data_IF_608178957030
#
_entry.id   IF_608178957030
#
_cell.length_a   1.000
_cell.length_b   1.000
_cell.length_c   1.000
_cell.angle_alpha   90.00
_cell.angle_beta   90.00
_cell.angle_gamma   90.00
#
_symmetry.space_group_name_H-M   'P 1'
#
loop_
_entity.id
_entity.type
_entity.pdbx_description
1 polymer ?
#
# COMPACT_ATOMS: atom_id res chain seq x y z
N UNK A 1 -45.09 11.70 -6.90
CA UNK A 1 -44.35 11.48 -7.72
C UNK A 1 -43.10 11.75 -7.66
N UNK A 2 -41.85 11.38 -7.58
CA UNK A 2 -40.67 11.48 -7.25
C UNK A 2 -39.90 11.67 -8.54
N UNK A 3 -39.58 13.05 -9.10
CA UNK A 3 -39.04 13.83 -10.07
C UNK A 3 -37.52 12.74 -10.40
N UNK A 4 -36.86 12.40 -11.50
CA UNK A 4 -35.74 12.03 -11.93
C UNK A 4 -34.90 13.05 -11.47
N UNK A 5 -35.12 14.05 -10.91
CA UNK A 5 -33.92 15.13 -10.36
C UNK A 5 -33.83 15.02 -9.39
N UNK A 6 -34.67 14.77 -8.33
CA UNK A 6 -34.79 14.41 -6.74
C UNK A 6 -33.99 12.96 -6.88
N UNK A 7 -34.04 11.65 -7.49
CA UNK A 7 -33.40 10.61 -7.82
C UNK A 7 -31.93 10.74 -8.26
N UNK A 8 -31.75 11.35 -8.69
CA UNK A 8 -30.39 11.75 -8.97
C UNK A 8 -29.65 12.67 -8.21
N UNK A 9 -29.92 13.45 -7.75
CA UNK A 9 -29.56 14.46 -6.49
C UNK A 9 -29.54 13.29 -5.39
N UNK A 10 -30.03 12.30 -4.85
CA UNK A 10 -29.87 11.42 -3.70
C UNK A 10 -28.93 10.53 -4.03
N UNK A 11 -29.11 10.18 -5.50
CA UNK A 11 -27.80 9.02 -5.70
C UNK A 11 -26.38 9.94 -5.70
N UNK A 12 -26.29 10.75 -6.18
CA UNK A 12 -25.25 11.97 -6.09
C UNK A 12 -24.67 12.24 -5.25
N UNK A 13 -25.31 12.67 -3.64
CA UNK A 13 -25.53 12.83 -2.33
C UNK A 13 -25.55 11.47 -1.58
N UNK A 14 -26.15 10.45 -2.01
CA UNK A 14 -24.85 9.11 -1.51
C UNK A 14 -23.80 8.93 -1.68
N UNK A 15 -23.12 9.29 -3.25
CA UNK A 15 -21.87 9.11 -3.29
C UNK A 15 -20.91 10.06 -3.00
N UNK A 16 -21.58 11.34 -2.44
CA UNK A 16 -20.37 12.42 -2.19
C UNK A 16 -20.52 11.87 -0.02
N UNK A 17 -21.51 10.86 0.44
CA UNK A 17 -21.30 11.13 1.78
C UNK A 17 -20.61 9.77 2.08
N UNK A 18 -20.15 9.15 1.14
CA UNK A 18 -18.84 7.73 1.20
C UNK A 18 -18.03 8.31 2.59
N UNK A 19 -17.90 7.58 3.29
CA UNK A 19 -17.14 7.64 4.43
C UNK A 19 -15.67 7.61 3.85
N UNK A 20 -14.77 8.82 4.17
CA UNK A 20 -13.23 8.44 3.99
C UNK A 20 -12.65 6.93 3.72
N UNK A 21 -12.07 7.43 2.75
CA UNK A 21 -11.78 5.51 2.08
C UNK A 21 -10.37 5.81 3.77
N UNK A 22 -10.80 3.97 3.79
CA UNK A 22 -10.10 3.24 4.88
C UNK A 22 -8.68 3.57 4.74
N UNK A 23 -7.96 4.29 5.90
CA UNK A 23 -6.37 5.09 5.58
C UNK A 23 -5.12 3.66 5.13
N UNK A 24 -5.81 2.13 5.73
CA UNK A 24 -5.17 0.80 4.97
C UNK A 24 -5.02 0.93 3.45
N UNK A 25 -6.42 0.97 2.99
CA UNK A 25 -6.69 1.15 1.55
C UNK A 25 -5.44 2.29 0.95
N UNK A 26 -6.03 3.50 1.56
CA UNK A 26 -5.38 4.69 0.91
C UNK A 26 -3.83 4.32 0.51
N UNK A 27 -3.49 3.80 1.55
CA UNK A 27 -1.56 3.68 1.63
C UNK A 27 -1.39 2.65 1.02
N UNK A 28 -1.96 1.59 0.58
CA UNK A 28 -1.90 0.65 -0.37
C UNK A 28 -1.66 1.17 -1.61
N UNK A 29 -2.67 1.84 -1.71
CA UNK A 29 -2.80 2.67 -3.22
C UNK A 29 -1.82 3.52 -3.64
N UNK A 30 -1.19 4.23 -2.44
CA UNK A 30 -0.25 5.28 -2.58
C UNK A 30 0.89 4.22 -2.86
N UNK A 31 1.62 3.36 -1.81
CA UNK A 31 3.01 2.21 -2.02
C UNK A 31 2.65 1.55 -3.18
N UNK A 32 1.43 1.14 -4.19
CA UNK A 32 1.67 0.60 -5.29
C UNK A 32 2.09 1.50 -6.39
N UNK A 33 1.57 2.48 -6.25
CA UNK A 33 1.80 3.51 -7.62
C UNK A 33 3.17 3.87 -7.60
N UNK A 34 3.96 3.93 -6.02
CA UNK A 34 5.43 4.22 -5.85
C UNK A 34 6.13 2.44 -6.72
N UNK A 35 5.91 1.78 -5.96
CA UNK A 35 6.52 0.65 -6.24
C UNK A 35 6.76 0.43 -7.89
N UNK A 36 5.75 0.49 -8.38
CA UNK A 36 5.69 0.71 -9.88
C UNK A 36 6.88 1.26 -10.92
N UNK A 37 6.81 2.27 -9.83
CA UNK A 37 8.20 3.06 -10.40
C UNK A 37 9.79 2.51 -9.75
N UNK A 38 9.52 1.69 -8.62
CA UNK A 38 10.81 1.45 -8.49
C UNK A 38 11.91 -0.03 -9.10
N UNK A 39 13.01 -0.43 -9.23
CA UNK A 39 14.04 -1.16 -9.16
C UNK A 39 13.87 -2.14 -8.16
N UNK A 40 14.36 -3.39 -8.56
CA UNK A 40 14.40 -4.25 -7.33
C UNK A 40 15.61 -4.26 -6.45
N UNK A 41 16.21 -3.21 -6.63
CA UNK A 41 17.56 -3.07 -5.32
C UNK A 41 16.38 -1.89 -4.39
N UNK A 42 15.62 -1.14 -5.19
CA UNK A 42 15.07 0.22 -4.33
C UNK A 42 13.44 -0.76 -3.36
N UNK A 43 13.01 -1.77 -4.33
CA UNK A 43 11.73 -2.40 -3.40
C UNK A 43 12.47 -3.27 -2.18
N UNK A 44 13.61 -4.28 -2.34
CA UNK A 44 14.46 -4.88 -1.25
C UNK A 44 14.80 -3.92 -0.48
N UNK A 45 15.30 -2.83 -0.43
CA UNK A 45 15.74 -2.06 0.44
C UNK A 45 14.59 -1.33 1.29
N UNK A 46 13.47 -0.82 0.66
CA UNK A 46 12.21 -0.31 1.49
C UNK A 46 11.43 -1.10 2.30
N UNK A 47 11.54 -2.70 1.90
CA UNK A 47 11.44 -3.50 2.14
C UNK A 47 12.11 -3.82 3.93
N UNK A 48 12.92 -3.97 3.58
CA UNK A 48 14.00 -4.19 4.90
C UNK A 48 14.01 -3.05 5.51
N UNK A 49 13.48 -1.78 5.09
CA UNK A 49 13.19 -0.45 6.15
C UNK A 49 11.84 -0.64 6.67
N UNK A 50 10.98 -1.11 6.02
CA UNK A 50 9.65 -1.63 6.84
C UNK A 50 9.70 -2.67 7.76
N UNK A 51 10.27 -3.75 7.39
CA UNK A 51 10.45 -4.75 8.78
C UNK A 51 11.24 -4.33 9.71
N UNK A 52 12.59 -3.53 9.47
CA UNK A 52 13.19 -3.38 10.45
C UNK A 52 12.43 -2.03 11.75
N UNK A 53 11.57 -1.53 10.99
CA UNK A 53 10.68 -0.46 11.33
C UNK A 53 9.59 -1.04 12.45
N UNK A 54 8.68 -2.39 11.70
CA UNK A 54 7.97 -3.38 12.16
C UNK A 54 8.38 -3.88 13.25
N UNK A 55 9.74 -4.44 13.28
CA UNK A 55 10.30 -5.34 14.43
C UNK A 55 10.18 -4.48 15.53
N UNK A 56 10.14 -3.44 15.55
CA UNK A 56 10.59 -2.44 17.36
C UNK A 56 9.53 -2.97 18.25
N UNK A 57 9.88 -3.08 19.28
CA UNK A 57 9.49 -3.42 20.59
C UNK A 57 8.07 -2.28 20.99
N UNK A 58 7.91 -0.85 20.00
CA UNK A 58 7.56 0.06 20.15
C UNK A 58 6.67 0.79 18.97
N UNK A 59 6.94 0.23 18.06
CA UNK A 59 5.86 -0.12 16.79
C UNK A 59 4.66 -0.09 17.05
N UNK A 60 3.78 0.67 16.82
CA UNK A 60 2.26 0.72 16.90
C UNK A 60 1.41 1.09 15.47
N UNK A 61 0.55 0.19 15.08
CA UNK A 61 0.19 0.84 13.64
C UNK A 61 -0.55 1.65 13.51
N UNK A 62 -0.29 2.98 14.01
CA UNK A 62 -1.54 4.14 13.83
C UNK A 62 -1.92 4.70 12.40
N UNK A 63 -2.84 5.07 12.21
CA UNK A 63 -3.69 5.22 11.40
C UNK A 63 -2.88 6.83 10.21
N UNK A 64 -2.84 7.60 11.29
CA UNK A 64 -2.64 9.23 10.79
C UNK A 64 -1.25 9.43 11.24
N UNK A 65 -0.32 9.17 13.24
CA UNK A 65 0.57 9.81 13.81
C UNK A 65 1.56 9.21 13.13
N UNK A 66 2.75 9.92 12.31
CA UNK A 66 3.67 10.08 11.53
C UNK A 66 5.05 10.23 12.42
N UNK A 67 6.08 9.26 12.70
CA UNK A 67 6.40 8.56 13.65
C UNK A 67 7.77 7.91 13.21
N UNK A 68 7.48 7.18 12.33
CA UNK A 68 8.60 6.19 11.86
C UNK A 68 9.46 7.16 10.56
N UNK A 69 10.70 6.81 10.28
CA UNK A 69 11.37 7.17 9.27
C UNK A 69 12.83 6.30 9.07
N UNK A 70 12.50 5.86 7.71
CA UNK A 70 14.00 5.41 7.53
C UNK A 70 14.58 5.47 6.14
N UNK A 71 15.90 5.61 5.63
CA UNK A 71 16.42 6.38 4.74
C UNK A 71 16.69 5.31 3.60
N UNK A 72 15.93 3.95 3.87
CA UNK A 72 16.08 2.59 3.33
C UNK A 72 14.19 3.01 2.07
N UNK A 73 13.43 3.56 2.43
CA UNK A 73 12.44 4.00 2.19
C UNK A 73 12.01 5.45 1.37
N UNK A 74 12.33 6.45 1.94
CA UNK A 74 12.40 7.89 1.58
C UNK A 74 13.10 8.86 2.74
N UNK A 75 13.05 9.92 2.45
CA UNK A 75 13.60 10.86 3.41
C UNK A 75 11.87 11.56 4.27
N UNK A 76 10.85 10.46 3.99
CA UNK A 76 9.55 11.14 4.94
C UNK A 76 8.87 10.34 5.92
N UNK A 77 8.29 11.12 6.86
CA UNK A 77 8.13 10.44 8.40
C UNK A 77 6.20 9.62 8.28
N UNK A 78 6.18 8.63 8.09
CA UNK A 78 5.22 7.51 7.91
C UNK A 78 4.16 7.33 9.11
N UNK A 79 3.35 7.16 9.38
CA UNK A 79 1.88 6.61 9.95
C UNK A 79 2.30 4.69 9.98
N UNK A 80 2.05 4.15 11.40
CA UNK A 80 2.04 2.95 11.23
C UNK A 80 1.56 2.02 10.31
N UNK A 81 0.22 2.28 9.79
CA UNK A 81 -0.55 2.05 8.76
C UNK A 81 0.11 1.74 7.41
N UNK A 82 0.98 2.59 7.07
CA UNK A 82 1.15 3.06 6.16
C UNK A 82 2.50 2.85 5.51
N UNK A 83 3.19 2.36 6.68
CA UNK A 83 4.41 1.03 6.79
C UNK A 83 4.22 -0.44 6.56
N UNK A 84 2.47 -0.46 7.29
CA UNK A 84 2.20 -2.10 7.35
C UNK A 84 2.11 -2.10 5.44
N UNK A 85 1.31 -1.28 5.19
CA UNK A 85 0.73 -1.09 3.53
C UNK A 85 2.13 -1.39 3.04
N UNK A 86 3.32 -0.74 2.90
CA UNK A 86 4.43 -1.11 2.11
C UNK A 86 4.69 -2.66 2.17
N UNK A 87 4.83 -2.55 3.30
CA UNK A 87 5.77 -4.39 3.43
C UNK A 87 4.13 -5.30 2.80
N UNK A 88 3.25 -4.96 3.02
CA UNK A 88 2.07 -5.67 2.35
C UNK A 88 2.32 -5.95 0.74
N UNK A 89 2.70 -4.47 0.23
CA UNK A 89 2.76 -4.23 -1.26
C UNK A 89 3.90 -4.97 -2.02
N UNK A 90 5.35 -5.03 -1.20
CA UNK A 90 6.42 -4.90 -2.20
C UNK A 90 6.79 -6.55 -1.22
N UNK A 91 6.01 -7.40 -0.51
CA UNK A 91 5.53 -8.89 -0.24
C UNK A 91 5.25 -9.29 -1.59
N UNK A 92 3.86 -8.30 -2.31
CA UNK A 92 3.23 -8.87 -3.48
C UNK A 92 4.30 -8.96 -4.42
N UNK A 93 4.73 -7.86 -4.52
CA UNK A 93 6.27 -7.41 -5.69
C UNK A 93 7.03 -8.64 -6.13
N UNK A 94 7.82 -9.04 -5.10
CA UNK A 94 8.46 -10.45 -4.53
C UNK A 94 7.71 -11.62 -5.44
N UNK A 95 6.19 -12.10 -4.73
CA UNK A 95 5.86 -12.97 -5.41
C UNK A 95 5.59 -13.24 -6.70
N UNK A 96 5.30 -11.84 -7.28
CA UNK A 96 5.14 -11.92 -8.82
C UNK A 96 6.25 -11.69 -9.68
N UNK A 97 7.53 -11.44 -9.22
CA UNK A 97 8.54 -11.85 -10.38
C UNK A 97 8.76 -13.34 -10.21
N UNK A 98 8.45 -14.46 -9.49
CA UNK A 98 8.57 -15.70 -10.19
C UNK A 98 7.52 -16.23 -11.25
N UNK A 99 6.81 -15.33 -11.38
CA UNK A 99 5.47 -15.48 -13.03
C UNK A 99 5.50 -14.54 -14.22
N UNK A 100 6.95 -14.25 -14.51
CA UNK A 100 7.12 -13.62 -15.87
C UNK A 100 7.14 -15.15 -16.98
N UNK A 101 7.18 -14.88 -18.05
CA UNK A 101 7.06 -15.29 -18.81
C UNK A 101 7.60 -16.69 -19.47
N UNK A 102 9.22 -16.54 -19.14
CA UNK A 102 10.13 -16.98 -19.60
C UNK A 102 10.98 -18.08 -18.79
N UNK A 103 10.42 -18.43 -17.90
CA UNK A 103 10.84 -19.39 -16.94
C UNK A 103 10.67 -20.47 -17.51
N UNK A 104 12.14 -21.32 -17.92
CA UNK A 104 12.38 -22.98 -18.15
C UNK A 104 11.39 -23.74 -17.40
N UNK A 105 10.49 -24.93 -18.30
CA UNK A 105 10.20 -25.66 -17.65
C UNK A 105 11.04 -26.89 -16.24
N UNK A 106 10.36 -26.17 -15.51
CA UNK A 106 10.89 -27.10 -14.46
C UNK A 106 10.41 -28.54 -14.61
N UNK A 107 11.86 -29.62 -15.22
CA UNK A 107 11.40 -30.35 -15.53
C UNK A 107 11.96 -31.01 -14.23
N UNK A 108 10.73 -32.04 -13.96
CA UNK A 108 11.19 -32.68 -12.59
C UNK A 108 12.41 -33.91 -12.34
N UNK A 109 12.55 -33.81 -11.05
CA UNK A 109 12.95 -35.38 -10.22
C UNK A 109 12.38 -35.51 -9.16
#
# INVERSE_FOLDING_TARGET
MTSLREVVRRLLRRTREAAPPDPAYSYTIYWTKMALGWDDAQRTGALLGAEHLIGQSLFTPTAYERRYLDARIDDSMHSGESILALAKVLKAFGKDTIAGPDGPPSDGV
#
